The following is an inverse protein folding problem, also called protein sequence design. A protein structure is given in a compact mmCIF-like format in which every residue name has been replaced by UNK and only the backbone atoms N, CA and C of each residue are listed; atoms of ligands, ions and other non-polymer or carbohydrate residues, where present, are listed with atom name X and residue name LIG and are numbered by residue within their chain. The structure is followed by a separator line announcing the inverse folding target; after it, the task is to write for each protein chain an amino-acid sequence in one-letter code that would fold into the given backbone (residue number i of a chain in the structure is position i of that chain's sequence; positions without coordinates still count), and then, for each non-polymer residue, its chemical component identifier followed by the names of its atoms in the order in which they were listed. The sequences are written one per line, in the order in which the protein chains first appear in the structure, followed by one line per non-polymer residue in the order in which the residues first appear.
data_IF_865918488231
#
_entry.id   IF_865918488231
#
_cell.length_a   1.000
_cell.length_b   1.000
_cell.length_c   1.000
_cell.angle_alpha   90.00
_cell.angle_beta   90.00
_cell.angle_gamma   90.00
#
_symmetry.space_group_name_H-M   'P 1'
#
loop_
_entity.id
_entity.type
_entity.pdbx_description
1 polymer ?
#
# COMPACT_ATOMS: atom_id res chain seq x y z
N UNK A 1 12.26 7.04 34.48
CA UNK A 1 12.31 7.11 33.32
C UNK A 1 12.82 5.95 32.40
N UNK A 2 12.47 4.97 31.25
CA UNK A 2 12.78 3.97 31.00
C UNK A 2 13.81 4.54 29.51
N UNK A 3 15.34 3.98 29.86
CA UNK A 3 15.88 4.45 28.70
C UNK A 3 15.98 3.37 27.48
N UNK A 4 16.11 4.22 26.32
CA UNK A 4 15.39 2.84 25.35
C UNK A 4 16.87 2.35 25.20
N UNK A 5 17.28 1.18 24.43
CA UNK A 5 18.48 0.15 23.89
C UNK A 5 19.51 1.62 23.00
N UNK A 6 20.72 1.79 23.60
CA UNK A 6 21.67 2.61 22.76
C UNK A 6 23.07 1.53 22.54
N UNK A 7 22.83 0.18 22.39
CA UNK A 7 23.61 -0.49 21.93
C UNK A 7 23.32 -1.80 21.89
N UNK A 8 23.87 -3.12 21.35
CA UNK A 8 23.52 -4.45 21.04
C UNK A 8 22.13 -4.98 20.90
N UNK A 9 22.09 -3.78 19.73
CA UNK A 9 20.07 -4.12 18.73
C UNK A 9 20.82 -5.42 18.03
N UNK A 10 19.96 -6.00 18.23
CA UNK A 10 19.51 -7.74 17.45
C UNK A 10 18.81 -7.57 15.96
N UNK A 11 18.01 -6.65 15.89
CA UNK A 11 17.55 -6.05 14.99
C UNK A 11 17.86 -4.74 14.34
N UNK A 12 18.26 -5.10 12.84
CA UNK A 12 18.84 -3.37 12.09
C UNK A 12 17.84 -2.46 11.91
N UNK A 13 16.65 -2.88 11.70
CA UNK A 13 15.46 -2.25 11.75
C UNK A 13 15.50 -1.19 12.95
N UNK A 14 15.21 -1.71 14.35
CA UNK A 14 15.05 -1.12 15.58
C UNK A 14 16.42 0.02 15.54
N UNK A 15 17.45 -0.57 15.06
CA UNK A 15 18.88 0.15 15.36
C UNK A 15 18.40 1.57 14.55
N UNK A 16 18.12 1.40 13.37
CA UNK A 16 17.72 2.05 12.36
C UNK A 16 16.94 3.10 13.19
N UNK A 17 15.73 2.78 13.70
CA UNK A 17 14.82 3.53 14.27
C UNK A 17 15.27 4.37 15.42
N UNK A 18 16.07 3.56 16.17
CA UNK A 18 16.03 4.23 17.52
C UNK A 18 18.07 5.30 17.40
N UNK A 19 18.07 5.43 16.29
CA UNK A 19 19.30 6.21 15.49
C UNK A 19 18.89 7.34 14.31
N UNK A 20 17.54 7.37 14.38
CA UNK A 20 17.29 8.18 13.57
C UNK A 20 17.30 9.89 14.46
N UNK A 21 17.52 10.81 13.41
CA UNK A 21 17.95 11.99 14.33
C UNK A 21 16.08 12.30 14.91
N UNK A 22 14.94 12.34 14.34
CA UNK A 22 13.73 12.83 14.55
C UNK A 22 13.59 11.44 16.13
N UNK A 23 14.50 10.80 15.96
CA UNK A 23 14.10 9.71 17.50
C UNK A 23 14.93 10.79 18.92
N UNK A 24 15.95 11.18 18.66
CA UNK A 24 16.20 11.81 19.58
C UNK A 24 15.55 13.26 20.10
N UNK A 25 15.09 13.97 18.99
CA UNK A 25 13.87 15.11 19.20
C UNK A 25 13.06 14.93 19.94
N UNK A 26 12.44 13.31 18.97
CA UNK A 26 11.09 13.13 19.84
C UNK A 26 10.95 13.28 20.78
N UNK A 27 12.51 12.19 21.52
CA UNK A 27 12.35 11.73 23.26
C UNK A 27 12.48 12.82 23.98
N UNK A 28 13.16 14.04 23.32
CA UNK A 28 13.27 15.49 24.43
C UNK A 28 12.15 16.28 24.51
N UNK A 29 11.13 15.96 23.74
CA UNK A 29 9.49 16.58 24.41
C UNK A 29 8.87 15.89 25.10
N UNK A 30 9.10 14.57 25.91
CA UNK A 30 8.56 14.25 26.73
C UNK A 30 8.43 14.87 28.09
N UNK A 31 7.28 15.54 28.52
CA UNK A 31 7.01 16.11 29.67
C UNK A 31 6.46 15.27 30.53
N UNK A 32 6.71 15.61 31.97
CA UNK A 32 5.94 14.25 33.50
C UNK A 32 4.63 13.38 32.87
N UNK A 33 3.76 14.89 32.32
CA UNK A 33 2.70 13.46 31.69
C UNK A 33 2.58 12.36 30.46
N UNK A 34 3.73 12.71 30.01
CA UNK A 34 3.93 11.78 28.72
C UNK A 34 5.03 10.54 29.09
N UNK A 35 5.57 10.46 29.98
CA UNK A 35 6.40 10.21 30.60
C UNK A 35 6.41 8.26 30.34
N UNK A 36 4.98 8.07 31.07
CA UNK A 36 3.96 6.86 30.85
C UNK A 36 4.24 6.51 29.13
N UNK A 37 3.94 7.41 28.31
CA UNK A 37 3.90 6.87 26.94
C UNK A 37 5.18 6.76 26.23
N UNK A 38 5.63 7.09 27.05
CA UNK A 38 7.41 7.18 26.62
C UNK A 38 7.74 5.92 27.12
N UNK A 39 7.63 5.36 28.62
CA UNK A 39 7.95 4.16 29.38
C UNK A 39 7.75 2.68 28.00
N UNK A 40 6.01 3.18 28.19
CA UNK A 40 5.23 2.43 26.92
C UNK A 40 6.17 2.16 25.91
N UNK A 41 6.79 3.78 24.84
CA UNK A 41 7.21 3.21 23.80
C UNK A 41 8.58 2.16 23.94
N UNK A 42 9.40 2.87 24.47
CA UNK A 42 10.24 1.68 25.26
C UNK A 42 10.17 0.37 25.12
N UNK A 43 9.52 0.27 25.74
CA UNK A 43 8.98 -1.73 26.45
C UNK A 43 8.29 -1.94 25.45
N UNK A 44 7.70 -1.49 24.06
CA UNK A 44 7.10 -2.01 22.89
C UNK A 44 8.76 -2.08 21.92
N UNK A 45 9.63 -1.09 21.94
CA UNK A 45 10.83 -1.75 21.32
C UNK A 45 11.94 -2.25 22.01
N UNK A 46 12.15 -2.21 23.52
CA UNK A 46 12.96 -3.83 23.48
C UNK A 46 12.51 -4.98 23.52
N UNK A 47 10.83 -5.17 23.45
CA UNK A 47 10.26 -7.02 22.78
C UNK A 47 10.27 -6.59 21.64
N UNK A 48 10.65 -5.55 20.86
CA UNK A 48 10.63 -6.10 19.27
C UNK A 48 12.29 -6.03 18.81
N UNK A 49 13.47 -5.59 19.57
CA UNK A 49 14.80 -5.97 19.57
C UNK A 49 15.34 -7.42 19.76
N UNK A 50 14.16 -8.33 20.15
CA UNK A 50 14.22 -9.93 20.52
C UNK A 50 14.50 -10.54 19.38
N UNK A 51 15.21 -11.21 19.12
CA UNK A 51 15.75 -12.64 17.81
C UNK A 51 14.32 -13.16 17.49
N UNK A 52 13.51 -13.49 18.08
CA UNK A 52 12.05 -14.21 17.94
C UNK A 52 11.24 -13.09 19.12
N UNK A 53 9.99 -12.43 18.55
CA UNK A 53 9.51 -11.48 19.10
C UNK A 53 8.24 -12.01 19.42
N UNK A 54 7.99 -12.08 20.96
CA UNK A 54 6.75 -12.89 22.26
C UNK A 54 5.25 -11.57 21.65
N UNK A 55 4.74 -11.94 20.58
CA UNK A 55 3.68 -11.44 20.27
C UNK A 55 2.81 -11.16 21.03
N UNK A 56 2.65 -12.17 22.48
CA UNK A 56 1.23 -12.22 23.46
C UNK A 56 1.49 -10.60 24.24
N UNK A 57 3.04 -10.97 24.48
CA UNK A 57 3.67 -9.41 25.07
C UNK A 57 3.06 -8.49 24.78
N UNK A 58 3.32 -8.44 23.18
CA UNK A 58 3.46 -7.27 22.25
C UNK A 58 2.04 -6.89 22.15
N UNK A 59 0.83 -7.79 21.80
CA UNK A 59 -0.50 -7.44 22.29
C UNK A 59 -1.16 -6.98 23.77
N UNK A 60 -0.20 -7.15 25.10
CA UNK A 60 -1.09 -6.76 25.98
C UNK A 60 -0.33 -5.41 25.85
N UNK A 61 1.06 -5.05 25.57
CA UNK A 61 1.86 -3.69 25.35
C UNK A 61 1.09 -2.86 24.56
N UNK A 62 0.37 -3.22 23.31
CA UNK A 62 -0.02 -2.10 22.22
C UNK A 62 -1.76 -2.17 22.43
N UNK A 63 -2.40 -3.10 23.28
CA UNK A 63 -3.50 -3.14 23.88
C UNK A 63 -4.46 -1.84 24.01
N UNK A 64 -3.61 -0.94 24.86
CA UNK A 64 -4.29 0.35 24.82
C UNK A 64 -3.85 1.12 23.92
N UNK A 65 -2.97 0.73 22.80
CA UNK A 65 -3.05 1.73 21.40
C UNK A 65 -1.40 1.96 21.51
N UNK A 66 -0.87 2.26 20.35
CA UNK A 66 0.70 2.32 19.89
C UNK A 66 0.66 3.62 20.38
N UNK A 67 2.13 4.10 20.85
CA UNK A 67 2.74 5.84 20.70
C UNK A 67 2.64 6.26 18.93
N UNK A 68 2.17 7.55 19.42
CA UNK A 68 2.06 7.93 17.97
C UNK A 68 3.44 8.82 18.05
N UNK A 69 4.25 9.43 19.52
CA UNK A 69 5.00 10.26 19.22
C UNK A 69 6.34 9.76 18.55
N UNK A 70 6.12 8.10 17.79
CA UNK A 70 7.40 7.58 17.80
C UNK A 70 7.18 7.52 16.19
N UNK A 71 7.50 8.36 15.22
CA UNK A 71 7.59 8.01 13.53
C UNK A 71 8.43 6.83 13.45
N UNK A 72 7.28 5.65 12.64
CA UNK A 72 7.70 4.21 12.38
C UNK A 72 7.74 3.11 13.57
N UNK A 73 7.10 3.49 14.35
CA UNK A 73 6.87 2.37 15.51
C UNK A 73 5.51 1.75 15.02
N UNK A 74 4.75 2.52 14.97
CA UNK A 74 2.97 1.77 14.88
C UNK A 74 3.30 1.38 13.13
N UNK A 75 3.77 1.53 12.49
CA UNK A 75 3.91 0.49 11.09
C UNK A 75 4.35 -1.03 11.48
N UNK A 76 5.32 -1.03 12.05
CA UNK A 76 6.63 -2.20 12.75
C UNK A 76 5.49 -3.37 13.31
N UNK A 77 4.97 -2.12 14.32
CA UNK A 77 3.93 -3.45 15.21
C UNK A 77 2.55 -3.71 14.73
N UNK A 78 2.43 -2.88 13.81
CA UNK A 78 0.63 -3.00 12.66
C UNK A 78 1.08 -4.49 11.86
N UNK A 79 2.43 -4.38 11.06
CA UNK A 79 2.81 -5.30 10.38
C UNK A 79 3.23 -6.90 10.75
N UNK A 80 3.78 -6.80 12.42
CA UNK A 80 3.95 -7.84 13.32
C UNK A 80 2.23 -8.39 13.60
N UNK A 81 1.30 -7.76 14.28
CA UNK A 81 0.50 -7.93 14.69
C UNK A 81 -0.98 -8.27 13.68
N UNK A 82 -0.40 -7.97 12.46
CA UNK A 82 -1.29 -8.71 11.30
C UNK A 82 -0.98 -9.94 10.46
N UNK A 83 0.42 -10.14 10.96
CA UNK A 83 1.16 -11.46 10.21
C UNK A 83 1.63 -11.18 8.92
N UNK A 84 1.60 -9.77 8.98
CA UNK A 84 2.62 -9.69 7.35
C UNK A 84 4.08 -9.45 7.66
N UNK A 85 4.83 -9.60 9.20
CA UNK A 85 5.91 -9.99 9.51
C UNK A 85 6.05 -11.23 10.47
N UNK A 86 7.11 -12.01 10.20
CA UNK A 86 7.15 -13.39 10.98
C UNK A 86 7.34 -12.92 12.19
N UNK A 87 7.45 -13.72 13.47
CA UNK A 87 8.44 -13.40 14.66
C UNK A 87 9.66 -13.15 15.15
N UNK A 88 10.01 -13.95 13.87
CA UNK A 88 11.78 -14.22 13.77
C UNK A 88 12.29 -13.08 13.23
N UNK A 89 12.93 -11.88 13.43
CA UNK A 89 13.34 -10.89 13.24
C UNK A 89 14.21 -11.35 11.92
N UNK A 90 14.89 -12.25 11.62
CA UNK A 90 16.19 -12.55 10.98
C UNK A 90 15.52 -12.94 9.88
N UNK A 91 13.98 -13.72 9.46
CA UNK A 91 13.29 -13.73 8.18
C UNK A 91 12.14 -12.21 7.52
N UNK A 92 12.66 -11.14 8.19
CA UNK A 92 12.08 -10.20 8.21
C UNK A 92 12.58 -9.38 7.06
N UNK A 93 13.52 -9.64 6.27
CA UNK A 93 13.93 -9.32 4.47
C UNK A 93 13.76 -9.81 3.72
N UNK A 94 13.46 -11.66 3.93
CA UNK A 94 13.13 -12.40 2.64
C UNK A 94 11.70 -12.62 2.73
N UNK A 95 10.91 -12.60 4.14
CA UNK A 95 9.29 -12.47 3.94
C UNK A 95 8.65 -10.83 3.56
N UNK A 96 9.33 -9.43 3.60
CA UNK A 96 9.35 -8.94 2.84
C UNK A 96 9.31 -8.98 1.35
N UNK A 97 10.48 -8.91 0.65
CA UNK A 97 10.45 -9.36 -0.54
C UNK A 97 9.89 -10.61 -1.16
N UNK A 98 9.61 -11.75 -0.28
CA UNK A 98 8.32 -12.73 -0.81
C UNK A 98 7.24 -11.89 -1.31
N UNK A 99 6.72 -11.15 -0.02
CA UNK A 99 5.33 -10.65 0.25
C UNK A 99 5.53 -9.34 -1.72
N UNK A 100 6.58 -8.80 -1.47
CA UNK A 100 6.86 -8.00 -2.60
C UNK A 100 6.76 -8.62 -3.85
N UNK A 101 7.20 -9.57 -4.04
CA UNK A 101 7.23 -10.62 -5.33
C UNK A 101 5.95 -10.94 -5.57
N UNK A 102 5.05 -11.51 -4.61
CA UNK A 102 3.72 -12.01 -4.70
C UNK A 102 2.83 -10.88 -4.97
N UNK A 103 2.82 -9.70 -4.50
CA UNK A 103 2.05 -8.75 -5.21
C UNK A 103 2.43 -8.45 -6.29
N UNK A 104 3.50 -8.28 -6.65
CA UNK A 104 3.97 -7.83 -8.01
C UNK A 104 3.59 -9.15 -9.14
N UNK A 105 3.25 -10.17 -8.47
CA UNK A 105 2.73 -11.61 -9.72
C UNK A 105 1.53 -11.32 -9.95
N UNK A 106 0.47 -10.62 -8.56
CA UNK A 106 -0.84 -10.80 -8.55
C UNK A 106 -1.39 -10.02 -9.84
N UNK A 107 -0.69 -8.23 -9.50
CA UNK A 107 -0.44 -7.41 -10.39
C UNK A 107 -0.47 -7.30 -12.09
N UNK A 108 0.71 -8.44 -12.19
CA UNK A 108 0.95 -8.69 -13.42
C UNK A 108 -0.26 -10.04 -13.86
N UNK A 109 -0.87 -10.64 -12.72
CA UNK A 109 -1.63 -11.63 -13.74
C UNK A 109 -2.93 -11.46 -13.84
N UNK A 110 -3.79 -10.38 -12.67
CA UNK A 110 -4.93 -9.73 -12.23
C UNK A 110 -5.76 -9.19 -13.01
N UNK A 111 -3.99 -7.81 -13.57
CA UNK A 111 -4.89 -6.57 -14.22
C UNK A 111 -4.45 -6.73 -15.90
N UNK A 112 -5.61 -7.58 -16.06
CA UNK A 112 -5.50 -7.52 -18.10
C UNK A 112 -5.82 -6.89 -18.45
N UNK A 113 -5.42 -5.74 -19.84
CA UNK A 113 -5.24 -4.67 -20.02
C UNK A 113 -5.75 -5.92 -21.60
N UNK A 114 -6.51 -5.82 -22.46
CA UNK A 114 -7.03 -6.23 -23.74
C UNK A 114 -6.01 -5.66 -24.93
N UNK A 115 -4.89 -5.72 -25.41
CA UNK A 115 -4.50 -5.48 -26.37
C UNK A 115 -5.35 -5.61 -27.82
N UNK A 116 -5.85 -4.66 -28.53
CA UNK A 116 -5.81 -4.41 -29.41
C UNK A 116 -4.90 -4.35 -30.73
N UNK A 117 -4.43 -5.59 -30.52
CA UNK A 117 -3.06 -6.15 -31.31
C UNK A 117 -3.12 -5.75 -33.18
N UNK A 118 -3.01 -4.23 -33.07
CA UNK A 118 -2.92 -3.40 -34.35
C UNK A 118 -1.82 -3.92 -35.08
N UNK A 119 -0.86 -4.72 -34.40
CA UNK A 119 0.52 -4.70 -34.52
C UNK A 119 1.09 -6.01 -34.40
N UNK A 120 0.49 -7.36 -34.94
CA UNK A 120 1.38 -8.47 -35.29
C UNK A 120 0.38 -9.06 -36.33
N UNK A 121 1.06 -8.90 -37.41
CA UNK A 121 0.21 -9.69 -39.19
C UNK A 121 0.13 -11.10 -38.90
N UNK A 122 -0.88 -11.59 -38.79
CA UNK A 122 -0.93 -12.56 -39.60
C UNK A 122 -1.08 -14.58 -39.15
N UNK A 123 -0.37 -14.39 -38.16
CA UNK A 123 -0.61 -15.98 -37.23
C UNK A 123 -2.22 -16.38 -36.29
N UNK A 124 -3.29 -15.54 -36.61
CA UNK A 124 -4.29 -16.31 -36.13
C UNK A 124 -5.99 -15.57 -35.48
N UNK A 125 -5.93 -15.40 -37.47
CA UNK A 125 -7.59 -15.40 -37.34
C UNK A 125 -8.80 -15.77 -37.02
N UNK A 126 -8.10 -16.93 -36.69
CA UNK A 126 -9.58 -17.77 -35.63
C UNK A 126 -9.80 -17.71 -34.59
N UNK A 127 -8.34 -16.89 -33.91
CA UNK A 127 -9.01 -17.03 -32.06
C UNK A 127 -9.48 -15.42 -32.42
N UNK A 128 -9.38 -14.35 -33.14
CA UNK A 128 -9.67 -13.07 -33.23
C UNK A 128 -11.30 -13.66 -33.46
N UNK A 129 -11.87 -14.29 -33.87
CA UNK A 129 -13.23 -14.26 -33.98
C UNK A 129 -13.81 -14.37 -33.16
N UNK A 130 -13.57 -15.52 -31.67
CA UNK A 130 -13.95 -15.94 -30.96
C UNK A 130 -13.75 -14.64 -29.79
N UNK A 131 -12.64 -14.46 -29.75
CA UNK A 131 -12.12 -13.19 -28.69
C UNK A 131 -12.32 -11.71 -29.15
N UNK A 132 -13.55 -10.92 -29.53
CA UNK A 132 -13.71 -9.87 -29.02
C UNK A 132 -14.55 -9.30 -28.40
N UNK A 133 -14.44 -7.67 -28.33
CA UNK A 133 -15.55 -6.62 -27.74
C UNK A 133 -16.59 -7.04 -27.41
N UNK A 134 -17.54 -7.92 -27.94
CA UNK A 134 -18.91 -8.36 -28.22
C UNK A 134 -18.93 -9.74 -27.99
N UNK A 135 -18.16 -10.38 -27.65
CA UNK A 135 -17.77 -11.91 -27.13
C UNK A 135 -18.78 -12.29 -25.94
N UNK A 136 -19.45 -12.78 -26.20
CA UNK A 136 -20.25 -13.42 -24.95
C UNK A 136 -19.58 -14.46 -24.39
N UNK A 137 -18.67 -15.13 -24.81
CA UNK A 137 -17.75 -16.52 -23.80
C UNK A 137 -17.47 -15.94 -23.08
N UNK A 138 -17.76 -17.28 -21.82
CA UNK A 138 -17.27 -16.33 -20.54
C UNK A 138 -15.54 -16.90 -20.27
N UNK A 139 -14.78 -17.58 -21.28
CA UNK A 139 -13.36 -17.59 -21.49
C UNK A 139 -12.80 -16.24 -22.25
N UNK A 140 -13.66 -15.47 -22.60
CA UNK A 140 -12.82 -14.06 -23.48
C UNK A 140 -12.21 -13.63 -22.50
N UNK A 141 -11.54 -12.39 -23.12
CA UNK A 141 -10.71 -11.58 -22.40
C UNK A 141 -11.06 -10.27 -22.37
N UNK A 142 -12.07 -10.29 -23.44
CA UNK A 142 -12.84 -9.32 -23.56
C UNK A 142 -14.03 -9.09 -22.26
N UNK A 143 -14.29 -10.13 -22.46
CA UNK A 143 -15.71 -10.64 -21.39
C UNK A 143 -15.46 -10.30 -19.74
N UNK A 144 -14.00 -10.73 -19.61
CA UNK A 144 -13.13 -10.53 -18.30
C UNK A 144 -12.65 -9.24 -17.73
N UNK A 145 -12.40 -8.42 -19.18
CA UNK A 145 -11.94 -7.33 -19.04
C UNK A 145 -13.51 -6.29 -18.92
N UNK A 146 -14.30 -6.44 -19.75
CA UNK A 146 -15.27 -5.82 -19.08
C UNK A 146 -16.04 -5.63 -17.50
N UNK A 147 -16.12 -7.02 -17.16
CA UNK A 147 -16.23 -7.73 -15.36
C UNK A 147 -15.13 -6.95 -14.91
N UNK A 148 -13.99 -6.43 -15.07
CA UNK A 148 -13.19 -5.58 -14.09
C UNK A 148 -13.26 -4.50 -14.43
N UNK A 149 -13.92 -3.95 -15.66
CA UNK A 149 -14.33 -2.70 -15.56
C UNK A 149 -15.47 -2.00 -14.44
N UNK A 150 -16.71 -2.97 -14.14
CA UNK A 150 -17.87 -2.69 -13.54
C UNK A 150 -17.08 -2.63 -11.93
N UNK A 151 -16.12 -4.12 -11.59
CA UNK A 151 -15.34 -3.54 -10.39
C UNK A 151 -14.68 -2.32 -10.27
N UNK A 152 -13.45 -2.10 -11.20
CA UNK A 152 -12.80 -0.85 -11.22
C UNK A 152 -13.68 0.41 -10.96
N UNK A 153 -14.55 0.39 -11.58
CA UNK A 153 -15.97 1.97 -11.56
C UNK A 153 -16.57 1.87 -10.28
N UNK A 154 -16.85 1.13 -9.58
CA UNK A 154 -17.09 1.15 -7.94
C UNK A 154 -16.35 1.24 -7.57
N UNK A 155 -14.91 0.49 -7.28
CA UNK A 155 -13.82 1.06 -6.54
C UNK A 155 -13.60 2.67 -7.06
N UNK A 156 -13.44 2.70 -8.07
CA UNK A 156 -13.32 4.47 -7.98
C UNK A 156 -14.11 5.41 -7.27
N UNK A 157 -15.66 4.96 -7.71
CA UNK A 157 -16.34 6.54 -6.77
C UNK A 157 -16.07 6.10 -5.34
N UNK A 158 -15.63 5.21 -4.79
CA UNK A 158 -15.72 4.43 -3.53
C UNK A 158 -14.47 5.29 -2.65
N UNK A 159 -13.47 5.22 -3.54
CA UNK A 159 -12.55 5.82 -3.22
C UNK A 159 -12.25 7.39 -3.45
N UNK A 160 -13.01 7.86 -4.09
CA UNK A 160 -13.10 9.29 -4.60
C UNK A 160 -13.78 10.03 -3.40
N UNK A 161 -15.07 9.20 -2.58
CA UNK A 161 -15.72 9.61 -1.75
C UNK A 161 -14.76 9.39 -0.29
N UNK A 162 -13.90 8.67 -0.41
CA UNK A 162 -12.90 8.02 1.48
C UNK A 162 -11.92 9.27 1.44
N UNK A 163 -12.36 9.58 3.04
CA UNK A 163 -11.53 10.83 3.68
C UNK A 163 -10.94 12.07 2.43
N UNK A 164 -12.19 12.67 2.11
CA UNK A 164 -12.07 13.56 1.27
C UNK A 164 -11.02 15.20 1.32
N UNK A 165 -10.70 14.81 3.19
CA UNK A 165 -10.62 15.90 3.95
C UNK A 165 -8.71 15.97 3.49
N UNK A 166 -8.56 14.57 3.39
CA UNK A 166 -7.20 14.05 3.54
C UNK A 166 -6.47 14.25 2.01
N UNK A 167 -5.83 15.38 1.89
CA UNK A 167 -4.70 15.47 0.93
C UNK A 167 -3.88 14.40 0.44
N UNK A 168 -3.85 13.58 1.27
CA UNK A 168 -2.95 12.42 1.29
C UNK A 168 -3.20 11.65 -0.58
N UNK A 169 -4.23 11.30 -0.24
CA UNK A 169 -4.75 10.38 -1.50
C UNK A 169 -4.82 11.22 -3.25
N UNK A 170 -4.97 12.42 -2.77
CA UNK A 170 -4.39 12.96 -3.76
C UNK A 170 -2.65 13.61 -4.66
N UNK A 171 -1.80 13.17 -3.55
CA UNK A 171 -0.93 13.49 -4.01
C UNK A 171 -0.09 12.22 -4.90
N UNK A 172 0.87 12.60 -5.43
CA UNK A 172 1.79 11.71 -6.50
C UNK A 172 2.91 10.41 -5.33
N UNK A 173 2.52 9.65 -6.00
CA UNK A 173 3.38 9.14 -5.48
C UNK A 173 5.11 9.43 -5.00
N UNK A 174 5.35 9.57 -6.56
CA UNK A 174 6.82 10.51 -6.57
C UNK A 174 6.46 11.64 -6.51
N UNK A 175 7.43 11.63 -4.80
CA UNK A 175 7.12 13.21 -4.13
C UNK A 175 7.46 14.32 -4.74
N UNK A 176 8.45 14.22 -5.86
CA UNK A 176 8.83 15.07 -6.70
C UNK A 176 8.56 15.84 -7.76
N UNK A 177 7.29 14.84 -8.12
CA UNK A 177 6.17 15.34 -9.01
C UNK A 177 5.18 16.53 -7.64
N UNK A 178 5.05 15.95 -6.86
CA UNK A 178 4.24 17.17 -5.80
C UNK A 178 4.93 18.60 -5.81
N UNK A 179 5.69 18.83 -6.53
CA UNK A 179 6.34 20.24 -6.40
C UNK A 179 6.02 21.15 -7.25
N UNK A 180 5.85 21.01 -8.93
CA UNK A 180 5.16 21.88 -9.55
C UNK A 180 4.29 22.28 -9.86
N UNK A 181 4.07 23.56 -10.15
CA UNK A 181 2.74 23.91 -10.39
C UNK A 181 1.74 23.52 -11.49
N UNK A 182 2.46 22.90 -13.04
CA UNK A 182 1.52 22.54 -13.70
C UNK A 182 1.41 20.72 -13.10
N UNK A 183 2.22 20.07 -12.49
CA UNK A 183 1.80 18.88 -11.71
C UNK A 183 0.81 18.79 -11.09
N UNK A 184 0.66 20.07 -9.97
CA UNK A 184 -0.31 20.13 -8.80
C UNK A 184 -1.50 20.61 -9.62
N UNK A 185 -1.75 21.13 -10.95
CA UNK A 185 -2.83 21.20 -11.37
C UNK A 185 -3.10 20.21 -12.40
N UNK A 186 -2.71 19.39 -12.75
CA UNK A 186 -2.43 18.24 -13.49
C UNK A 186 -3.07 17.17 -12.20
N UNK A 187 -2.65 16.86 -11.04
CA UNK A 187 -2.73 16.09 -9.82
C UNK A 187 -5.02 16.23 -9.60
N UNK A 188 -5.05 17.65 -9.36
CA UNK A 188 -6.24 18.56 -9.13
C UNK A 188 -7.20 17.73 -10.15
N UNK A 189 -6.67 18.20 -11.98
CA UNK A 189 -7.68 17.65 -12.68
C UNK A 189 -7.85 16.20 -12.60
N UNK A 190 -6.97 15.11 -12.08
CA UNK A 190 -7.09 13.95 -12.50
C UNK A 190 -8.17 13.53 -11.10
N UNK A 191 -8.23 14.37 -9.95
CA UNK A 191 -8.80 13.74 -9.22
C UNK A 191 -10.42 14.05 -9.13
N UNK A 192 -10.58 15.24 -10.25
CA UNK A 192 -12.10 15.70 -10.33
C UNK A 192 -12.39 14.92 -11.52
N UNK A 193 -11.69 14.27 -12.03
CA UNK A 193 -12.17 13.57 -13.62
C UNK A 193 -12.05 12.14 -13.32
N UNK A 194 -13.14 11.22 -13.57
CA UNK A 194 -13.48 10.20 -13.99
C UNK A 194 -12.09 9.66 -15.20
N UNK A 195 -11.72 8.27 -14.57
CA UNK A 195 -10.75 7.71 -15.88
C UNK A 195 -10.94 7.55 -17.15
N UNK A 196 -12.52 7.22 -17.11
CA UNK A 196 -12.86 6.73 -18.70
C UNK A 196 -12.76 8.36 -19.02
N UNK A 197 -12.92 9.11 -18.51
CA UNK A 197 -13.13 10.44 -19.29
C UNK A 197 -12.24 11.57 -19.40
N UNK A 198 -11.06 10.61 -18.87
CA UNK A 198 -9.76 12.09 -19.00
C UNK A 198 -9.34 11.82 -20.57
N UNK A 199 -8.89 12.99 -21.36
CA UNK A 199 -8.38 13.28 -22.53
C UNK A 199 -7.00 12.32 -22.71
N UNK A 200 -7.05 12.19 -24.28
CA UNK A 200 -5.65 11.33 -24.71
C UNK A 200 -4.47 11.91 -24.04
N UNK A 201 -4.10 13.18 -23.79
CA UNK A 201 -3.08 14.11 -23.23
C UNK A 201 -2.74 13.76 -21.91
N UNK A 202 -3.88 13.55 -20.86
CA UNK A 202 -3.71 13.49 -19.49
C UNK A 202 -3.66 12.31 -18.86
N UNK A 203 -4.09 11.25 -20.53
CA UNK A 203 -3.61 9.89 -20.06
C UNK A 203 -2.19 9.31 -20.21
N UNK A 204 -1.47 10.09 -21.33
CA UNK A 204 -0.65 10.33 -21.63
C UNK A 204 0.71 10.49 -20.55
N UNK A 205 0.49 11.77 -20.04
CA UNK A 205 0.77 12.38 -19.11
C UNK A 205 0.55 11.84 -17.20
N UNK A 206 -0.38 10.80 -17.17
CA UNK A 206 -1.23 10.61 -16.30
C UNK A 206 -0.19 10.15 -15.40
N UNK A 207 -0.28 10.77 -13.47
CA UNK A 207 0.43 10.92 -12.51
C UNK A 207 0.15 10.10 -11.46
N UNK A 208 0.67 9.16 -11.01
CA UNK A 208 -0.04 8.08 -10.08
C UNK A 208 -0.06 8.61 -8.91
N UNK A 209 -1.23 8.53 -8.18
CA UNK A 209 -1.61 8.62 -6.63
C UNK A 209 -1.50 7.92 -5.74
N UNK A 210 -1.81 7.90 -4.57
CA UNK A 210 -1.74 7.60 -3.52
C UNK A 210 -3.50 6.74 -3.82
N UNK A 211 -4.47 7.55 -4.27
CA UNK A 211 -5.66 7.11 -4.92
C UNK A 211 -5.76 6.05 -5.78
N UNK A 212 -4.81 5.76 -6.57
CA UNK A 212 -4.32 5.18 -7.46
C UNK A 212 -4.23 3.45 -7.28
N UNK A 213 -3.06 3.67 -5.99
CA UNK A 213 -2.22 2.81 -5.01
C UNK A 213 -3.82 1.79 -4.56
N UNK A 214 -4.59 2.75 -3.82
CA UNK A 214 -5.90 2.51 -2.99
C UNK A 214 -6.93 1.39 -3.65
N UNK A 215 -7.23 2.13 -4.95
CA UNK A 215 -8.11 1.62 -5.76
C UNK A 215 -7.49 -0.06 -6.05
N UNK A 216 -5.87 0.21 -6.65
CA UNK A 216 -5.17 -1.06 -7.36
C UNK A 216 -5.65 -2.62 -5.99
N UNK A 217 -4.93 -1.50 -4.59
CA UNK A 217 -5.01 -3.01 -4.11
C UNK A 217 -6.36 -3.31 -3.72
N UNK A 218 -7.44 -2.74 -3.91
CA UNK A 218 -8.90 -3.01 -3.37
C UNK A 218 -9.07 -3.85 -4.93
N UNK A 219 -8.69 -3.70 -5.94
CA UNK A 219 -9.09 -4.30 -7.22
C UNK A 219 -8.42 -5.91 -6.79
N UNK A 220 -7.18 -5.52 -6.70
CA UNK A 220 -6.41 -7.15 -6.47
C UNK A 220 -6.95 -7.84 -5.30
N UNK A 221 -7.42 -7.68 -4.44
CA UNK A 221 -8.22 -8.35 -3.24
C UNK A 221 -9.57 -8.91 -3.81
N UNK A 222 -10.41 -8.14 -4.41
CA UNK A 222 -11.64 -8.33 -4.78
C UNK A 222 -11.55 -9.25 -5.65
N UNK A 223 -10.36 -9.61 -6.69
CA UNK A 223 -10.03 -10.70 -7.73
C UNK A 223 -9.50 -11.62 -7.49
N UNK A 224 -8.85 -11.79 -6.29
CA UNK A 224 -8.57 -12.47 -5.30
C UNK A 224 -9.48 -13.52 -4.51
N UNK A 225 -10.21 -12.89 -3.82
CA UNK A 225 -10.95 -13.42 -3.22
C UNK A 225 -12.80 -13.35 -3.74
N UNK A 226 -13.06 -13.94 -4.64
CA UNK A 226 -14.17 -13.95 -5.86
C UNK A 226 -15.78 -14.36 -5.05
N UNK A 227 -15.13 -15.29 -3.96
CA UNK A 227 -16.78 -15.24 -2.98
C UNK A 227 -17.10 -14.19 -2.28
N UNK A 228 -16.21 -12.94 -1.67
CA UNK A 228 -16.53 -12.02 -1.28
C UNK A 228 -16.71 -10.44 -2.80
N UNK A 229 -15.42 -10.67 -3.19
CA UNK A 229 -15.71 -8.99 -3.74
C UNK A 229 -15.30 -8.60 -3.42
N UNK A 230 -15.70 -7.24 -4.51
CA UNK A 230 -15.69 -5.94 -3.64
C UNK A 230 -16.90 -5.20 -3.27
N UNK A 231 -17.27 -5.22 -2.10
CA UNK A 231 -18.27 -4.30 -1.12
C UNK A 231 -18.45 -3.14 -0.51
#
# INVERSE_FOLDING_TARGET
ILEPPKDNFRNEFIEKLCRSADWEEELSKFDTQRIKLRNKAVEIIRCLNEEEIDLDTLRKLTFTGIPTCITGLRPVVWRLLLGALPAKTADWKSSLEDNFETYENFQKELIVKPKIQKEEAEAKEKQRILDHPLSTSQSSVWNTFFKDQEIWDEIEKDVKRTRTDMHFFQLAIDPSRNKSAEDKARLERQADTKRADQRPDDRINYIQTHADVLQRILFIYAKLNTGIGYI
#
